data_IF_817786663310
#
_entry.id   IF_817786663310
#
_cell.length_a   1.000
_cell.length_b   1.000
_cell.length_c   1.000
_cell.angle_alpha   90.00
_cell.angle_beta   90.00
_cell.angle_gamma   90.00
#
_symmetry.space_group_name_H-M   'P 1'
#
loop_
_entity.id
_entity.type
_entity.pdbx_description
1 polymer ?
#
# COMPACT_ATOMS: atom_id res chain seq x y z
N UNK A 1 24.51 -1.29 -11.93
CA UNK A 1 23.03 -0.37 -12.74
C UNK A 1 23.62 1.45 -12.55
N UNK A 2 24.60 2.02 -12.06
CA UNK A 2 25.06 3.51 -11.92
C UNK A 2 23.88 4.32 -11.23
N UNK A 3 22.55 3.96 -11.07
CA UNK A 3 21.73 5.07 -10.57
C UNK A 3 21.87 5.25 -9.31
N UNK A 4 21.27 6.40 -9.18
CA UNK A 4 20.96 7.52 -7.61
C UNK A 4 20.29 6.48 -6.93
N UNK A 5 20.87 5.81 -5.68
CA UNK A 5 21.10 5.26 -4.64
C UNK A 5 19.77 5.75 -3.28
N UNK A 6 20.02 7.42 -3.17
CA UNK A 6 19.38 8.29 -2.55
C UNK A 6 18.07 8.79 -2.77
N UNK A 7 17.76 8.67 -4.19
CA UNK A 7 16.50 8.82 -5.12
C UNK A 7 15.63 7.50 -4.80
N UNK A 8 16.18 6.11 -5.19
CA UNK A 8 15.41 5.05 -4.49
C UNK A 8 15.25 4.83 -3.24
N UNK A 9 15.84 5.48 -2.81
CA UNK A 9 15.77 5.04 -1.01
C UNK A 9 14.39 5.72 -0.54
N UNK A 10 15.02 7.57 -1.03
CA UNK A 10 13.73 8.42 -1.26
C UNK A 10 12.23 8.12 -0.97
N UNK A 11 12.34 7.46 -2.35
CA UNK A 11 10.87 6.93 -3.32
C UNK A 11 10.61 5.54 -2.40
N UNK A 12 11.28 4.79 -1.81
CA UNK A 12 11.03 3.28 -1.49
C UNK A 12 10.30 3.83 -0.09
N UNK A 13 10.93 4.91 0.65
CA UNK A 13 10.53 5.29 2.31
C UNK A 13 9.31 5.74 1.32
N UNK A 14 9.23 6.43 0.92
CA UNK A 14 7.96 7.56 0.58
C UNK A 14 6.70 6.77 0.16
N UNK A 15 6.67 5.71 -0.58
CA UNK A 15 5.68 5.34 -1.74
C UNK A 15 4.38 4.81 -0.88
N UNK A 16 4.22 4.20 0.36
CA UNK A 16 3.40 3.87 0.95
C UNK A 16 2.70 4.54 2.00
N UNK A 17 3.29 5.77 2.71
CA UNK A 17 3.04 6.94 3.05
C UNK A 17 1.45 6.56 3.50
N UNK A 18 0.87 6.97 2.36
CA UNK A 18 -0.95 7.17 2.61
C UNK A 18 -1.44 5.74 2.78
N UNK A 19 -1.14 4.59 2.60
CA UNK A 19 -1.54 3.24 2.93
C UNK A 19 -2.55 3.36 4.16
N UNK A 20 -3.49 2.89 3.94
CA UNK A 20 -4.80 2.99 4.76
C UNK A 20 -4.97 1.47 5.82
N UNK A 21 -5.09 2.08 7.05
CA UNK A 21 -5.29 0.56 8.10
C UNK A 21 -6.11 -0.35 7.35
N UNK A 22 -5.82 -1.70 7.22
CA UNK A 22 -6.53 -2.87 6.11
C UNK A 22 -6.16 -2.88 5.09
N UNK A 23 -5.19 -2.10 4.62
CA UNK A 23 -4.41 -2.06 3.54
C UNK A 23 -5.14 -2.13 2.31
N UNK A 24 -5.42 -2.78 1.50
CA UNK A 24 -6.52 -2.73 0.14
C UNK A 24 -8.26 -2.48 0.03
N UNK A 25 -8.17 -3.64 1.76
CA UNK A 25 -9.52 -3.21 1.92
C UNK A 25 -10.11 -2.12 2.71
N UNK A 26 -9.19 -1.44 3.36
CA UNK A 26 -9.42 -0.16 3.70
C UNK A 26 -9.07 1.09 2.51
N UNK A 27 -8.56 0.93 1.44
CA UNK A 27 -8.40 1.70 0.46
C UNK A 27 -9.92 1.55 -0.21
N UNK A 28 -10.27 0.57 -0.74
CA UNK A 28 -11.66 -0.05 -1.38
C UNK A 28 -13.01 1.04 -0.42
N UNK A 29 -12.67 0.66 0.69
CA UNK A 29 -13.46 1.57 2.18
C UNK A 29 -13.50 3.17 1.79
N UNK A 30 -12.52 3.50 1.84
CA UNK A 30 -12.11 5.47 1.63
C UNK A 30 -12.61 5.49 0.63
N UNK A 31 -12.29 4.91 -0.65
CA UNK A 31 -12.20 5.22 -2.22
C UNK A 31 -14.08 5.58 -2.63
N UNK A 32 -15.00 4.49 -2.08
CA UNK A 32 -16.17 4.42 -1.83
C UNK A 32 -17.17 5.52 -0.90
N UNK A 33 -16.49 5.98 -0.57
CA UNK A 33 -16.83 6.74 0.90
C UNK A 33 -16.47 8.28 0.57
N UNK A 34 -15.31 8.82 0.00
CA UNK A 34 -14.85 9.70 -0.38
C UNK A 34 -15.42 10.30 -1.60
N UNK A 35 -16.52 11.56 -1.86
CA UNK A 35 -16.28 12.00 -2.97
C UNK A 35 -15.64 12.07 -4.17
N UNK A 36 -14.52 12.44 -3.92
CA UNK A 36 -13.48 12.32 -5.01
C UNK A 36 -12.97 11.42 -5.14
N UNK A 37 -13.44 10.07 -4.66
CA UNK A 37 -12.24 8.89 -4.14
C UNK A 37 -10.93 9.06 -3.61
N UNK A 38 -10.61 7.56 -3.40
CA UNK A 38 -9.12 7.72 -2.43
C UNK A 38 -8.21 6.62 -3.08
N UNK A 39 -7.20 6.78 -3.25
CA UNK A 39 -5.95 5.86 -3.69
C UNK A 39 -4.66 6.10 -2.62
N UNK A 40 -3.95 5.34 -2.40
CA UNK A 40 -2.81 5.07 -1.40
C UNK A 40 -1.27 5.80 -2.14
N UNK A 41 -1.32 5.87 -3.58
CA UNK A 41 -0.51 6.55 -4.29
C UNK A 41 -0.31 7.70 -4.08
N UNK A 42 -1.75 8.41 -4.01
CA UNK A 42 -1.89 9.66 -4.28
C UNK A 42 -1.96 10.30 -2.92
N UNK A 43 -2.08 9.85 -1.72
CA UNK A 43 -2.54 9.81 -0.38
C UNK A 43 -0.74 9.94 0.29
N UNK A 44 -0.03 9.25 -0.47
CA UNK A 44 1.06 9.33 0.25
C UNK A 44 1.81 10.61 -0.95
N UNK A 45 1.89 10.78 -1.74
CA UNK A 45 2.13 12.41 -2.07
C UNK A 45 1.80 13.56 -1.61
N UNK A 46 0.33 13.18 -0.61
CA UNK A 46 -0.18 14.48 -0.22
C UNK A 46 0.12 14.13 1.47
N UNK A 47 0.33 13.20 1.98
CA UNK A 47 1.17 12.73 2.97
C UNK A 47 2.35 13.54 3.26
N UNK A 48 3.45 13.43 2.26
CA UNK A 48 4.92 14.45 1.74
C UNK A 48 4.88 15.50 1.42
N UNK A 49 3.83 15.76 0.74
CA UNK A 49 3.67 17.48 0.13
C UNK A 49 2.95 18.56 1.27
N UNK A 50 2.07 17.87 2.06
CA UNK A 50 0.68 18.99 2.49
C UNK A 50 0.59 18.37 3.96
N UNK A 51 0.58 17.32 4.34
CA UNK A 51 0.46 16.65 5.78
C UNK A 51 1.67 16.91 6.77
N UNK A 52 2.89 16.23 6.27
CA UNK A 52 4.10 16.30 7.41
C UNK A 52 4.58 18.02 7.36
N UNK A 53 5.48 17.70 8.46
CA UNK A 53 5.57 18.91 9.26
C UNK A 53 4.78 20.27 9.32
N UNK A 54 3.60 19.49 10.22
CA UNK A 54 2.81 20.58 10.58
C UNK A 54 1.90 21.27 9.26
N UNK A 55 2.10 20.55 8.05
CA UNK A 55 1.13 20.65 7.00
C UNK A 55 1.83 21.78 6.06
N UNK A 56 3.12 21.98 5.79
CA UNK A 56 4.42 22.68 5.44
C UNK A 56 5.02 21.46 4.52
N UNK A 57 4.74 20.14 4.63
CA UNK A 57 5.58 19.41 3.85
C UNK A 57 7.15 18.98 4.08
N UNK A 58 7.31 18.15 2.90
CA UNK A 58 8.87 17.75 2.99
C UNK A 58 9.84 18.14 1.91
N UNK A 59 8.94 19.42 1.46
CA UNK A 59 9.44 19.69 -0.05
C UNK A 59 11.02 18.22 -0.30
N UNK A 60 9.98 17.26 -1.05
CA UNK A 60 10.82 16.56 -1.42
C UNK A 60 11.08 17.15 -3.65
N UNK A 61 11.77 16.56 -3.90
CA UNK A 61 11.82 16.73 -5.36
C UNK A 61 11.00 15.99 -6.24
N UNK A 62 10.83 17.09 -7.36
CA UNK A 62 10.05 16.36 -8.71
C UNK A 62 10.07 15.08 -8.97
N UNK A 63 11.43 14.17 -9.21
CA UNK A 63 11.61 12.99 -9.27
C UNK A 63 11.41 12.59 -8.09
N UNK A 64 11.42 12.59 -6.83
CA UNK A 64 11.15 11.58 -5.69
C UNK A 64 9.32 11.71 -6.02
N UNK A 65 8.53 12.63 -5.65
CA UNK A 65 7.22 12.37 -5.55
C UNK A 65 6.53 11.88 -7.56
N UNK A 66 7.13 12.04 -8.55
CA UNK A 66 6.92 11.24 -9.34
C UNK A 66 7.10 10.20 -9.43
N UNK A 67 7.93 9.69 -8.81
CA UNK A 67 8.28 7.51 -8.17
C UNK A 67 7.22 7.23 -7.01
N UNK A 68 6.80 8.02 -6.22
CA UNK A 68 5.81 7.80 -5.05
C UNK A 68 4.44 8.21 -5.94
N UNK A 69 4.14 8.83 -6.62
CA UNK A 69 2.64 8.75 -7.34
C UNK A 69 2.86 7.68 -8.63
N UNK A 70 3.73 7.16 -8.96
CA UNK A 70 3.53 5.95 -10.46
C UNK A 70 4.06 4.77 -10.11
N UNK A 71 4.23 4.51 -8.72
CA UNK A 71 4.86 3.63 -8.06
C UNK A 71 4.59 1.67 -8.20
N UNK A 72 3.20 2.05 -8.77
CA UNK A 72 1.78 1.04 -8.57
C UNK A 72 1.88 0.54 -9.87
N UNK A 73 1.41 -0.63 -10.10
CA UNK A 73 2.04 -1.58 -11.76
C UNK A 73 1.14 -0.78 -12.68
N UNK A 74 -0.19 0.29 -12.63
CA UNK A 74 -0.11 0.66 -13.95
C UNK A 74 0.71 1.62 -13.74
N UNK A 75 1.81 2.74 -12.97
CA UNK A 75 2.37 3.82 -13.04
C UNK A 75 3.46 3.34 -14.24
N UNK A 76 3.93 4.54 -15.04
CA UNK A 76 5.18 4.78 -15.48
C UNK A 76 6.27 6.00 -14.84
N UNK A 77 6.89 5.33 -13.91
CA UNK A 77 7.68 6.48 -13.31
C UNK A 77 8.61 6.72 -14.79
N UNK A 78 8.99 8.36 -14.31
CA UNK A 78 9.79 8.81 -15.64
C UNK A 78 11.15 8.48 -15.72
N UNK A 79 11.77 8.37 -14.08
CA UNK A 79 13.29 8.09 -13.40
C UNK A 79 13.14 6.58 -13.56
N UNK A 80 14.79 6.25 -13.82
CA UNK A 80 14.91 4.85 -13.72
C UNK A 80 14.48 4.51 -12.42
N UNK A 81 15.27 5.13 -11.51
CA UNK A 81 15.05 5.03 -10.12
C UNK A 81 13.64 4.61 -9.66
N UNK A 82 12.84 5.47 -10.33
CA UNK A 82 11.65 4.54 -9.91
C UNK A 82 10.69 3.81 -10.54
N UNK A 83 11.38 3.61 -11.51
CA UNK A 83 10.99 2.18 -12.52
C UNK A 83 11.89 0.95 -11.39
N UNK A 84 12.48 1.26 -10.74
CA UNK A 84 13.16 0.37 -9.73
C UNK A 84 12.38 -0.15 -8.48
N UNK A 85 12.38 1.25 -8.27
CA UNK A 85 10.94 0.90 -6.92
C UNK A 85 9.76 -0.16 -7.57
N UNK A 86 9.48 0.55 -8.35
CA UNK A 86 7.64 -0.01 -9.18
C UNK A 86 7.98 -1.59 -8.90
N UNK A 87 9.13 -2.05 -9.76
CA UNK A 87 9.79 -3.45 -9.31
C UNK A 87 9.89 -4.12 -8.57
N UNK A 88 10.46 -3.31 -7.82
CA UNK A 88 11.04 -3.79 -6.47
C UNK A 88 9.51 -3.78 -5.38
N UNK A 89 8.69 -3.17 -5.19
CA UNK A 89 7.62 -3.21 -4.70
C UNK A 89 6.38 -4.34 -5.45
N UNK A 90 6.56 -4.64 -6.71
CA UNK A 90 5.95 -5.55 -6.78
C UNK A 90 6.13 -7.16 -6.52
N UNK A 91 7.66 -7.19 -6.98
CA UNK A 91 8.49 -8.67 -6.34
C UNK A 91 7.74 -8.40 -5.03
N UNK A 92 8.28 -7.47 -3.53
CA UNK A 92 8.54 -7.95 -2.79
C UNK A 92 6.93 -8.16 -2.15
N UNK A 93 5.77 -7.58 -2.52
CA UNK A 93 4.47 -7.89 -1.96
C UNK A 93 3.56 -9.17 -2.29
N UNK A 94 4.39 -9.80 -3.87
CA UNK A 94 4.06 -10.81 -4.05
C UNK A 94 4.21 -11.97 -3.25
N UNK A 95 5.46 -11.94 -2.58
CA UNK A 95 7.12 -13.08 -2.06
C UNK A 95 6.18 -12.83 -0.63
N UNK A 96 5.69 -11.74 -0.16
CA UNK A 96 5.51 -11.05 1.26
C UNK A 96 4.13 -12.29 1.61
N UNK A 97 3.38 -11.99 0.78
CA UNK A 97 1.98 -12.26 0.72
C UNK A 97 2.09 -13.83 0.64
N UNK A 98 2.85 -14.59 -0.19
CA UNK A 98 3.39 -15.87 -0.12
C UNK A 98 3.63 -16.04 1.24
N UNK A 99 5.09 -16.07 1.44
CA UNK A 99 5.69 -16.44 3.02
C UNK A 99 4.34 -16.37 3.75
N UNK A 100 3.82 -15.23 3.98
CA UNK A 100 2.31 -15.02 4.91
C UNK A 100 1.25 -16.01 4.97
N UNK A 101 1.10 -16.34 3.77
CA UNK A 101 -0.35 -17.28 3.25
C UNK A 101 0.44 -19.37 3.26
N UNK A 102 1.70 -19.18 3.32
CA UNK A 102 2.86 -20.53 3.81
C UNK A 102 2.33 -20.38 5.46
N UNK A 103 2.63 -19.31 6.01
CA UNK A 103 2.91 -19.26 7.40
C UNK A 103 1.27 -19.70 8.29
N UNK A 104 0.17 -19.14 7.20
CA UNK A 104 -1.09 -19.27 7.49
C UNK A 104 -1.75 -20.48 7.00
N UNK A 105 -0.90 -21.73 6.68
CA UNK A 105 -1.31 -22.78 5.94
C UNK A 105 -1.93 -22.86 5.17
N UNK A 106 -2.37 -21.66 4.23
CA UNK A 106 -3.46 -21.20 2.92
C UNK A 106 -2.63 -22.15 1.57
N UNK A 107 -1.52 -21.80 1.44
CA UNK A 107 -0.90 -22.20 0.59
C UNK A 107 0.52 -22.61 1.05
N UNK A 108 1.08 -24.04 -0.14
CA UNK A 108 2.75 -24.49 -0.34
C UNK A 108 2.77 -24.02 -1.30
N UNK A 109 4.55 -24.76 -1.50
CA UNK A 109 5.22 -24.41 -2.94
C UNK A 109 4.92 -25.25 -3.78
N UNK A 110 3.92 -27.12 -3.21
CA UNK A 110 3.22 -27.65 -4.27
C UNK A 110 2.38 -27.34 -4.74
N UNK A 111 2.18 -26.30 -4.74
CA UNK A 111 0.40 -25.41 -4.97
C UNK A 111 0.91 -24.28 -6.56
N UNK A 112 2.30 -24.84 -6.36
CA UNK A 112 3.18 -23.57 -7.32
C UNK A 112 3.58 -24.36 -8.37
N UNK A 113 2.76 -24.38 -10.03
CA UNK A 113 3.41 -24.90 -10.86
C UNK A 113 4.89 -25.68 -11.07
N UNK A 114 5.01 -27.06 -11.74
CA UNK A 114 6.31 -27.07 -11.40
C UNK A 114 6.90 -26.45 -12.34
N UNK A 115 6.39 -26.11 -13.68
CA UNK A 115 6.99 -25.18 -15.08
C UNK A 115 8.24 -24.18 -14.12
N UNK A 116 6.44 -23.06 -13.44
CA UNK A 116 6.70 -21.76 -12.96
C UNK A 116 8.19 -22.30 -11.66
N UNK A 117 7.81 -23.28 -10.83
CA UNK A 117 9.26 -23.46 -10.41
C UNK A 117 10.59 -23.86 -10.88
N UNK A 118 10.54 -24.12 -12.28
CA UNK A 118 11.57 -24.43 -12.53
C UNK A 118 12.29 -23.13 -13.31
N UNK A 119 11.42 -21.93 -13.87
CA UNK A 119 11.74 -20.96 -14.22
C UNK A 119 11.83 -19.57 -13.19
N UNK A 120 11.20 -20.10 -12.32
CA UNK A 120 11.62 -18.88 -11.20
C UNK A 120 12.27 -18.92 -10.13
N UNK A 121 12.02 -20.31 -9.52
CA UNK A 121 13.21 -21.12 -8.53
C UNK A 121 11.48 -21.54 -7.52
N UNK A 122 12.50 -22.65 -6.74
CA UNK A 122 12.03 -23.97 -6.05
C UNK A 122 11.33 -22.73 -4.42
N UNK A 123 11.96 -22.02 -4.27
CA UNK A 123 11.40 -21.25 -2.89
C UNK A 123 11.32 -19.92 -2.98
N UNK A 124 11.33 -18.94 -2.30
CA UNK A 124 11.13 -17.55 -1.93
C UNK A 124 12.57 -16.83 -2.13
N UNK A 125 13.23 -17.07 -1.79
CA UNK A 125 15.27 -17.04 -1.94
C UNK A 125 15.64 -17.46 -3.56
N UNK A 126 15.34 -18.11 -3.94
CA UNK A 126 15.39 -18.66 -5.25
C UNK A 126 15.01 -17.67 -6.38
N UNK A 127 13.85 -17.56 -6.36
CA UNK A 127 12.49 -16.27 -7.08
C UNK A 127 12.70 -15.12 -6.93
N UNK A 128 13.51 -14.53 -5.70
CA UNK A 128 14.24 -13.20 -5.60
C UNK A 128 15.07 -13.22 -6.45
N UNK A 129 16.09 -14.27 -5.65
CA UNK A 129 17.61 -14.19 -6.76
C UNK A 129 17.27 -14.50 -8.14
N UNK A 130 16.26 -14.81 -8.72
CA UNK A 130 16.03 -15.06 -10.48
C UNK A 130 15.58 -13.43 -10.93
N UNK A 131 14.77 -12.96 -10.12
CA UNK A 131 13.90 -11.65 -10.12
C UNK A 131 14.81 -10.63 -10.45
N UNK A 132 15.88 -10.07 -9.60
CA UNK A 132 16.97 -9.29 -9.17
C UNK A 132 18.02 -9.30 -9.88
N UNK A 133 18.57 -10.74 -10.89
CA UNK A 133 19.17 -10.87 -10.99
C UNK A 133 18.87 -10.80 -12.76
N UNK A 134 17.96 -10.56 -13.28
CA UNK A 134 17.43 -10.32 -14.89
C UNK A 134 16.89 -8.98 -14.81
N UNK A 135 16.39 -8.17 -13.71
CA UNK A 135 16.43 -6.81 -14.19
C UNK A 135 17.58 -6.46 -14.36
N UNK A 136 18.70 -6.71 -13.03
CA UNK A 136 20.15 -6.34 -13.49
C UNK A 136 20.83 -6.73 -15.12
N UNK A 137 20.40 -7.99 -15.58
CA UNK A 137 21.29 -8.27 -16.88
C UNK A 137 20.26 -7.40 -18.23
N UNK A 138 18.79 -7.72 -17.70
CA UNK A 138 18.47 -6.47 -19.07
C UNK A 138 18.02 -5.31 -19.06
N UNK A 139 18.83 -4.47 -17.88
CA UNK A 139 19.15 -3.13 -17.81
C UNK A 139 20.26 -2.56 -18.85
N UNK A 140 21.42 -3.34 -18.70
CA UNK A 140 22.96 -2.84 -19.22
C UNK A 140 22.67 -2.39 -20.56
N UNK A 141 22.74 -1.42 -20.91
CA UNK A 141 22.44 -0.61 -22.13
C UNK A 141 21.27 -0.35 -22.34
N UNK A 142 20.34 -0.02 -21.84
CA UNK A 142 18.82 0.65 -22.09
C UNK A 142 18.67 1.50 -20.51
N UNK A 143 17.61 2.41 -21.79
CA UNK A 143 16.67 3.50 -21.30
C UNK A 143 15.67 3.29 -20.14
N UNK A 144 15.69 1.97 -19.85
CA UNK A 144 14.31 1.60 -19.41
C UNK A 144 14.33 0.13 -18.62
N UNK A 145 13.70 -0.01 -17.01
CA UNK A 145 14.07 -1.39 -16.46
C UNK A 145 12.70 -2.08 -17.44
N UNK A 146 13.03 -3.18 -17.24
CA UNK A 146 12.05 -4.28 -17.63
C UNK A 146 12.69 -5.61 -17.25
N UNK A 147 12.13 -6.96 -17.53
CA UNK A 147 12.46 -8.30 -17.22
C UNK A 147 11.77 -9.13 -18.78
N UNK A 148 12.93 -9.99 -18.74
CA UNK A 148 12.53 -10.79 -19.98
C UNK A 148 10.71 -11.02 -20.02
N UNK A 149 10.18 -11.48 -21.22
CA UNK A 149 8.85 -11.75 -21.98
C UNK A 149 8.11 -12.77 -20.91
N UNK A 150 9.25 -14.37 -20.68
CA UNK A 150 9.02 -15.29 -19.70
C UNK A 150 9.30 -15.13 -18.47
N UNK A 151 9.79 -13.95 -18.25
CA UNK A 151 9.60 -14.12 -16.30
C UNK A 151 8.41 -13.19 -16.11
N UNK A 152 8.46 -12.00 -17.18
CA UNK A 152 7.40 -11.50 -16.68
C UNK A 152 5.74 -11.93 -16.94
N UNK A 153 5.87 -13.01 -17.58
CA UNK A 153 4.66 -14.22 -17.48
C UNK A 153 4.50 -14.46 -16.77
N UNK A 154 5.78 -15.56 -16.22
CA UNK A 154 5.77 -16.64 -14.77
C UNK A 154 5.38 -15.68 -13.56
N UNK A 155 5.65 -14.49 -14.09
CA UNK A 155 5.34 -13.21 -12.54
C UNK A 155 3.63 -12.94 -12.20
N UNK A 156 3.63 -12.77 -13.35
CA UNK A 156 1.57 -12.67 -13.22
C UNK A 156 1.26 -13.93 -13.38
N UNK A 157 1.65 -14.78 -14.02
CA UNK A 157 1.20 -16.61 -13.68
C UNK A 157 1.25 -16.72 -11.94
N UNK A 158 2.21 -16.55 -11.25
CA UNK A 158 2.20 -16.65 -9.79
C UNK A 158 1.44 -15.38 -9.54
N UNK A 159 1.66 -14.14 -9.62
CA UNK A 159 0.52 -13.49 -8.95
C UNK A 159 -0.91 -13.64 -9.18
N UNK A 160 -1.21 -15.27 -10.08
CA UNK A 160 -2.59 -15.12 -10.56
C UNK A 160 -3.03 -16.39 -9.74
N UNK A 161 -2.08 -17.16 -9.67
CA UNK A 161 -2.15 -18.48 -8.40
C UNK A 161 -2.53 -17.37 -6.54
N UNK A 162 -1.87 -16.21 -6.22
CA UNK A 162 -1.62 -15.92 -5.16
C UNK A 162 -3.56 -15.06 -5.18
N UNK A 163 -4.04 -14.77 -6.44
CA UNK A 163 -5.36 -14.13 -6.28
C UNK A 163 -6.21 -14.96 -6.37
N UNK A 164 -6.01 -16.27 -6.59
CA UNK A 164 -7.33 -17.23 -6.45
C UNK A 164 -7.21 -17.91 -5.15
N UNK A 165 -5.94 -18.23 -5.01
CA UNK A 165 -6.02 -19.12 -3.88
C UNK A 165 -5.45 -18.15 -2.08
N UNK A 166 -5.24 -17.36 -2.10
CA UNK A 166 -4.98 -16.33 -1.35
C UNK A 166 -5.81 -14.97 -0.97
N UNK A 167 -5.65 -14.30 -1.99
CA UNK A 167 -6.89 -12.95 -2.10
C UNK A 167 -8.46 -13.13 -2.14
N UNK A 168 -8.99 -14.30 -2.54
CA UNK A 168 -10.19 -14.65 -2.61
C UNK A 168 -10.35 -15.71 -1.75
N UNK A 169 -9.83 -16.03 -0.81
CA UNK A 169 -10.27 -16.96 0.35
C UNK A 169 -11.17 -16.37 1.14
N UNK A 170 -12.51 -17.27 1.49
CA UNK A 170 -13.28 -16.89 1.70
C UNK A 170 -13.10 -16.28 3.71
N UNK A 171 -12.60 -16.62 4.13
CA UNK A 171 -12.18 -16.56 5.25
C UNK A 171 -11.66 -15.16 5.96
N UNK A 172 -10.58 -14.81 4.89
CA UNK A 172 -10.08 -13.57 4.71
C UNK A 172 -10.82 -12.19 4.04
N UNK A 173 -11.89 -13.19 3.28
CA UNK A 173 -13.12 -11.94 3.18
C UNK A 173 -13.95 -11.82 4.28
N UNK A 174 -14.19 -12.46 5.00
CA UNK A 174 -15.05 -12.35 5.59
C UNK A 174 -14.41 -11.19 6.93
N UNK A 175 -12.66 -11.26 7.31
CA UNK A 175 -12.33 -10.31 8.14
C UNK A 175 -11.85 -9.07 7.19
N UNK A 176 -12.03 -9.44 6.28
CA UNK A 176 -12.39 -7.64 5.23
C UNK A 176 -13.42 -6.81 5.22
N UNK A 177 -14.48 -7.45 5.30
CA UNK A 177 -15.36 -7.13 5.25
C UNK A 177 -16.12 -6.00 7.01
N UNK A 178 -15.54 -6.84 7.83
CA UNK A 178 -15.54 -5.94 9.25
C UNK A 178 -14.91 -4.99 9.27
N UNK A 179 -13.47 -5.48 8.50
CA UNK A 179 -12.83 -3.94 8.41
C UNK A 179 -13.14 -2.69 7.63
N UNK A 180 -13.79 -2.96 6.48
CA UNK A 180 -14.41 -2.07 5.64
C UNK A 180 -15.81 -2.13 5.97
N UNK A 181 -16.50 -2.53 7.00
CA UNK A 181 -17.58 -1.64 7.76
C UNK A 181 -17.55 -0.70 9.36
N UNK A 182 -16.17 -1.32 9.35
CA UNK A 182 -15.49 -0.53 11.09
C UNK A 182 -15.24 1.14 10.36
N UNK A 183 -14.36 0.81 9.49
CA UNK A 183 -13.81 2.27 8.69
C UNK A 183 -15.03 2.95 8.24
N UNK A 184 -15.79 2.65 7.48
CA UNK A 184 -17.07 3.27 6.83
C UNK A 184 -17.85 3.61 8.23
N UNK A 185 -17.68 3.42 9.36
CA UNK A 185 -18.82 3.72 10.66
C UNK A 185 -17.33 4.65 11.51
N UNK A 186 -16.24 4.89 11.44
CA UNK A 186 -15.17 5.70 11.57
C UNK A 186 -15.57 6.98 10.68
N UNK A 187 -15.26 6.88 9.30
CA UNK A 187 -15.61 8.06 8.89
C UNK A 187 -17.21 8.51 8.90
N UNK A 188 -17.70 8.00 8.85
CA UNK A 188 -19.05 8.58 9.12
C UNK A 188 -19.02 9.38 10.32
N UNK A 189 -19.04 8.80 11.68
CA UNK A 189 -18.71 9.61 12.78
C UNK A 189 -18.07 11.20 12.26
N UNK A 190 -16.49 11.00 11.90
CA UNK A 190 -15.74 11.76 12.11
C UNK A 190 -16.15 12.95 10.77
N UNK A 191 -16.94 12.33 9.69
CA UNK A 191 -17.51 13.24 8.93
C UNK A 191 -18.49 14.28 9.57
N UNK A 192 -19.11 13.42 10.77
CA UNK A 192 -20.20 14.28 11.60
C UNK A 192 -19.90 15.19 12.85
N UNK A 193 -18.50 15.07 13.53
CA UNK A 193 -17.88 15.25 14.23
C UNK A 193 -16.49 15.47 13.94
N UNK A 194 -16.22 16.37 13.42
CA UNK A 194 -14.55 16.73 12.85
C UNK A 194 -13.92 17.51 14.48
N UNK A 195 -14.68 18.28 14.99
CA UNK A 195 -14.10 18.23 16.55
C UNK A 195 -13.34 17.48 17.06
N UNK A 196 -13.65 15.90 16.72
CA UNK A 196 -13.15 14.60 18.03
C UNK A 196 -11.58 14.34 16.62
N UNK A 197 -11.21 14.83 15.99
CA UNK A 197 -10.11 14.46 14.95
C UNK A 197 -9.36 15.14 16.28
N UNK A 198 -7.66 14.62 15.44
CA UNK A 198 -6.32 15.57 16.05
C UNK A 198 -6.71 16.73 15.77
N UNK A 199 -6.02 17.96 16.96
CA UNK A 199 -6.21 19.27 16.45
C UNK A 199 -5.14 19.94 14.56
N UNK A 200 -4.56 19.02 14.70
CA UNK A 200 -4.01 19.14 13.37
C UNK A 200 -4.56 19.13 12.48
N UNK A 201 -5.84 17.92 12.35
CA UNK A 201 -6.50 17.76 11.31
C UNK A 201 -8.01 18.59 10.71
N UNK A 202 -7.85 19.40 12.36
CA UNK A 202 -9.08 20.15 12.53
C UNK A 202 -8.84 21.64 11.92
N UNK A 203 -7.73 21.77 11.68
CA UNK A 203 -6.56 23.15 11.62
C UNK A 203 -6.32 23.09 9.64
N UNK A 204 -6.59 21.63 9.04
CA UNK A 204 -6.87 21.53 7.94
C UNK A 204 -7.79 22.40 7.48
N UNK A 205 -9.39 21.98 7.99
CA UNK A 205 -10.74 22.13 7.47
C UNK A 205 -10.72 23.51 8.11
N UNK A 206 -10.62 24.23 9.31
CA UNK A 206 -10.48 25.63 9.22
C UNK A 206 -9.79 26.67 9.37
N UNK A 207 -8.61 26.32 9.00
CA UNK A 207 -7.20 27.36 8.22
C UNK A 207 -7.17 27.11 6.91
N UNK A 208 -6.64 26.05 6.70
CA UNK A 208 -6.31 25.95 5.31
C UNK A 208 -7.33 25.52 3.98
N UNK A 209 -8.62 25.67 4.61
CA UNK A 209 -9.49 25.35 3.26
C UNK A 209 -9.65 23.60 2.32
N UNK A 210 -9.30 22.96 3.33
CA UNK A 210 -9.32 21.42 2.88
C UNK A 210 -10.82 21.11 3.06
N UNK A 211 -11.58 20.32 2.28
CA UNK A 211 -12.58 19.95 2.10
C UNK A 211 -12.89 18.72 3.34
N UNK A 212 -13.65 18.64 4.24
CA UNK A 212 -14.03 18.17 5.35
C UNK A 212 -13.56 16.48 5.60
N UNK A 213 -14.53 15.98 4.25
CA UNK A 213 -14.17 14.37 3.66
C UNK A 213 -12.75 14.18 3.37
N UNK A 214 -11.73 15.34 2.74
CA UNK A 214 -10.57 14.99 2.58
C UNK A 214 -9.70 14.73 4.05
N UNK A 215 -9.88 15.82 5.02
CA UNK A 215 -9.19 15.64 6.32
C UNK A 215 -9.34 14.48 7.07
N UNK A 216 -10.79 14.18 6.41
CA UNK A 216 -11.42 12.50 7.11
C UNK A 216 -10.37 11.72 6.96
N UNK A 217 -10.61 11.75 5.59
CA UNK A 217 -9.55 10.55 4.82
C UNK A 217 -8.04 10.76 5.11
N UNK A 218 -7.70 11.74 5.35
CA UNK A 218 -6.01 11.63 5.81
C UNK A 218 -5.89 11.51 7.31
N UNK A 219 -6.89 11.67 8.28
CA UNK A 219 -7.50 11.12 9.54
C UNK A 219 -7.31 9.91 9.86
N UNK A 220 -8.00 9.07 8.68
CA UNK A 220 -8.36 7.28 8.81
C UNK A 220 -7.01 7.14 8.05
N UNK A 221 -6.53 7.24 6.97
CA UNK A 221 -5.13 6.85 6.55
C UNK A 221 -3.75 7.27 7.19
N UNK A 222 -3.99 7.69 8.29
CA UNK A 222 -2.74 7.82 8.99
C UNK A 222 -2.51 6.96 10.49
N UNK A 223 -3.97 6.49 10.43
CA UNK A 223 -4.06 5.49 11.60
C UNK A 223 -3.29 3.81 11.25
N UNK A 224 -2.50 3.09 12.52
CA UNK A 224 -2.05 2.22 12.26
C UNK A 224 -3.71 0.82 12.32
N UNK A 225 -3.92 0.09 11.96
CA UNK A 225 -4.69 -1.50 11.84
C UNK A 225 -5.61 -1.37 13.80
N UNK A 226 -4.64 -1.31 14.57
CA UNK A 226 -4.63 -1.54 16.03
C UNK A 226 -5.15 0.22 16.62
N UNK A 227 -4.55 1.15 16.13
CA UNK A 227 -5.64 2.42 16.39
C UNK A 227 -6.59 2.72 15.96
N UNK A 228 -7.10 2.31 14.82
CA UNK A 228 -8.26 2.31 14.32
C UNK A 228 -9.29 1.36 14.86
N UNK A 229 -9.23 0.08 15.40
CA UNK A 229 -9.60 -0.65 15.97
C UNK A 229 -9.65 -0.09 17.82
N UNK A 230 -9.02 0.33 18.44
CA UNK A 230 -9.30 0.98 19.39
C UNK A 230 -10.34 2.03 19.36
N UNK A 231 -9.80 3.31 18.40
CA UNK A 231 -11.08 4.29 18.31
C UNK A 231 -12.40 3.50 17.71
N UNK A 232 -12.14 2.64 17.19
CA UNK A 232 -13.87 2.27 16.92
C UNK A 232 -14.34 1.45 18.43
N UNK A 233 -13.34 0.55 19.14
CA UNK A 233 -13.99 0.28 20.01
C UNK A 233 -14.48 1.33 20.98
N UNK A 234 -13.40 2.40 21.34
CA UNK A 234 -13.23 4.01 22.13
C UNK A 234 -15.18 4.41 21.65
N UNK A 235 -15.59 4.55 20.65
CA UNK A 235 -17.17 5.46 19.96
C UNK A 235 -17.83 4.56 19.81
N UNK A 236 -17.83 3.15 19.59
CA UNK A 236 -19.22 2.65 19.30
C UNK A 236 -19.35 1.41 20.03
N UNK A 237 -18.12 0.82 21.19
CA UNK A 237 -18.06 -0.62 21.90
C UNK A 237 -18.82 0.39 23.16
N UNK A 238 -20.06 0.01 24.04
CA UNK A 238 -20.12 0.62 25.29
C UNK A 238 -19.06 0.13 26.68
N UNK A 239 -18.41 0.98 27.18
CA UNK A 239 -17.86 0.19 28.87
C UNK A 239 -18.60 -0.12 29.47
N UNK A 240 -18.39 -1.32 30.40
CA UNK A 240 -18.69 -1.67 31.25
C UNK A 240 -18.47 -0.60 32.54
N UNK A 241 -19.78 -0.23 33.29
CA UNK A 241 -19.82 0.05 34.14
C UNK A 241 -18.81 -0.28 35.69
N UNK A 242 -17.80 0.06 35.42
CA UNK A 242 -17.24 0.29 36.51
C UNK A 242 -17.38 0.69 38.16
N UNK A 243 -17.96 0.52 38.63
CA UNK A 243 -18.55 0.98 39.89
C UNK A 243 -17.44 0.73 41.40
N UNK A 244 -16.64 1.50 41.33
CA UNK A 244 -15.52 1.33 42.72
C UNK A 244 -15.83 1.81 43.73
#
# INVERSE_FOLDING_TARGET
MRLNEDLVEAIALGHDLGHTPFGHAGERALNKLSPDGFAHYKQSVRVAQVLEKEGEGLNLTWETIDGILNHRTSGKPATLEGQVVRFSDKIAYIHHDMDDAQRAHVITEDDIPITLRVLLGYNTKERLNTFVHIIIDNIMDRDRITMSPDIQEGMMELRAIMFQNVYTNPAAKKEEQKAVQMLSQLYGYYNEHPEAMSREYQDLINFRGVPKYQAVCDYLSGMTDQFSMEKFRELFIPKSWEVY
#
